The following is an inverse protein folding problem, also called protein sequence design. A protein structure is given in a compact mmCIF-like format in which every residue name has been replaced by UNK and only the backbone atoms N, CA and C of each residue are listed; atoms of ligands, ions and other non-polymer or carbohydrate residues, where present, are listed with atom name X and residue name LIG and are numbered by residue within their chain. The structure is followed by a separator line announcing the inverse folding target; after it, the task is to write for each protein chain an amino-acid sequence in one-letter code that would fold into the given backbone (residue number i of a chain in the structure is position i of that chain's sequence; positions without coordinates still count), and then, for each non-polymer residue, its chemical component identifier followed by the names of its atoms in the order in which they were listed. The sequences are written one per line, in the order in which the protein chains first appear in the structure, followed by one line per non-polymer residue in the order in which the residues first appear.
data_IF_464096132182
#
_entry.id   IF_464096132182
#
_cell.length_a   1.000
_cell.length_b   1.000
_cell.length_c   1.000
_cell.angle_alpha   90.00
_cell.angle_beta   90.00
_cell.angle_gamma   90.00
#
_symmetry.space_group_name_H-M   'P 1'
#
loop_
_entity.id
_entity.type
_entity.pdbx_description
1 polymer ?
#
# COMPACT_ATOMS: atom_id res chain seq x y z
N UNK A 1 29.92 -16.25 -6.38
CA UNK A 1 29.78 -15.61 -7.41
C UNK A 1 29.79 -16.66 -8.54
N UNK A 2 30.80 -17.48 -9.22
CA UNK A 2 31.03 -17.79 -10.38
C UNK A 2 29.61 -18.74 -10.12
N UNK A 3 29.35 -19.54 -9.56
CA UNK A 3 28.72 -20.74 -9.42
C UNK A 3 26.51 -19.78 -9.46
N UNK A 4 25.90 -18.80 -9.19
CA UNK A 4 25.46 -18.39 -9.25
C UNK A 4 25.00 -17.72 -10.72
N UNK A 5 26.30 -17.05 -11.44
CA UNK A 5 25.86 -17.30 -12.80
C UNK A 5 26.30 -18.07 -13.71
N UNK A 6 26.78 -19.43 -13.25
CA UNK A 6 26.53 -20.41 -13.95
C UNK A 6 25.52 -20.69 -13.89
N UNK A 7 24.54 -20.75 -12.94
CA UNK A 7 23.35 -20.87 -12.75
C UNK A 7 22.66 -20.18 -13.42
N UNK A 8 22.66 -18.71 -13.41
CA UNK A 8 21.70 -18.00 -14.08
C UNK A 8 21.67 -18.69 -15.98
N UNK A 9 23.55 -19.16 -16.01
CA UNK A 9 23.62 -19.43 -17.90
C UNK A 9 23.16 -20.48 -17.92
N UNK A 10 23.12 -21.49 -17.09
CA UNK A 10 22.50 -22.76 -17.92
C UNK A 10 21.13 -22.34 -17.86
N UNK A 11 20.41 -21.76 -16.97
CA UNK A 11 18.95 -21.67 -17.11
C UNK A 11 18.99 -21.01 -18.20
N UNK A 12 19.71 -19.97 -18.91
CA UNK A 12 19.22 -19.35 -19.94
C UNK A 12 18.95 -20.29 -20.99
N UNK A 13 20.13 -21.15 -21.19
CA UNK A 13 19.89 -22.45 -22.33
C UNK A 13 18.16 -23.16 -21.90
N UNK A 14 17.91 -23.55 -20.67
CA UNK A 14 16.70 -23.94 -20.14
C UNK A 14 15.53 -23.43 -20.71
N UNK A 15 15.44 -22.33 -20.25
CA UNK A 15 14.50 -21.32 -20.33
C UNK A 15 14.24 -20.95 -22.16
N UNK A 16 15.37 -20.81 -23.21
CA UNK A 16 15.09 -20.63 -24.22
C UNK A 16 14.73 -22.25 -24.89
N UNK A 17 15.13 -22.94 -24.71
CA UNK A 17 14.85 -24.29 -25.06
C UNK A 17 12.96 -24.66 -24.82
N UNK A 18 12.72 -24.01 -23.33
CA UNK A 18 11.63 -24.29 -22.63
C UNK A 18 10.41 -23.40 -23.87
N UNK A 19 10.75 -21.87 -24.26
CA UNK A 19 10.31 -21.04 -24.82
C UNK A 19 9.92 -21.43 -26.45
N UNK A 20 10.85 -22.08 -26.69
CA UNK A 20 10.69 -22.65 -28.20
C UNK A 20 9.67 -23.77 -28.16
N UNK A 21 9.58 -24.65 -27.10
CA UNK A 21 8.62 -25.90 -26.96
C UNK A 21 7.51 -24.97 -26.97
N UNK A 22 7.29 -24.09 -26.38
CA UNK A 22 5.68 -23.75 -25.62
C UNK A 22 5.31 -22.64 -26.53
N UNK A 23 6.22 -21.84 -27.11
CA UNK A 23 5.93 -20.57 -27.79
C UNK A 23 5.67 -21.31 -29.41
N UNK A 24 7.08 -22.28 -29.87
CA UNK A 24 6.81 -22.37 -31.37
C UNK A 24 8.37 -21.84 -31.55
N UNK A 25 8.96 -22.58 -32.76
CA UNK A 25 10.02 -22.43 -33.37
C UNK A 25 10.46 -21.17 -33.65
N UNK A 26 9.72 -20.21 -34.03
CA UNK A 26 9.94 -18.91 -34.34
C UNK A 26 10.69 -18.01 -33.31
N UNK A 27 11.10 -18.94 -32.12
CA UNK A 27 11.72 -18.09 -30.98
C UNK A 27 12.97 -18.57 -31.16
N UNK A 28 13.58 -16.90 -31.04
CA UNK A 28 15.12 -16.72 -31.27
C UNK A 28 15.73 -15.88 -30.35
N UNK A 29 17.25 -16.29 -29.47
CA UNK A 29 17.51 -15.57 -28.76
C UNK A 29 17.79 -14.35 -29.44
N UNK A 30 17.48 -12.82 -28.48
CA UNK A 30 18.12 -11.57 -29.66
C UNK A 30 18.97 -10.83 -28.49
N UNK A 31 19.05 -11.49 -27.59
CA UNK A 31 20.09 -10.86 -26.13
C UNK A 31 19.69 -11.88 -24.41
N UNK A 32 20.61 -11.46 -24.17
CA UNK A 32 21.01 -12.10 -23.40
C UNK A 32 21.98 -11.57 -21.67
N UNK A 33 21.33 -11.21 -20.61
CA UNK A 33 22.31 -10.71 -19.40
C UNK A 33 22.27 -11.28 -18.03
N UNK A 34 22.81 -11.79 -17.54
CA UNK A 34 22.96 -12.66 -16.46
C UNK A 34 23.67 -11.68 -15.05
N UNK A 35 23.18 -11.46 -14.07
CA UNK A 35 23.51 -11.07 -12.89
C UNK A 35 23.10 -11.76 -11.55
N UNK A 36 23.98 -11.42 -10.27
CA UNK A 36 23.96 -12.18 -9.28
C UNK A 36 22.41 -12.29 -8.65
N UNK A 37 21.53 -11.23 -8.81
CA UNK A 37 20.19 -11.45 -8.60
C UNK A 37 19.16 -11.71 -9.23
N UNK A 38 19.86 -11.60 -10.83
CA UNK A 38 18.43 -12.20 -12.01
C UNK A 38 18.70 -11.96 -13.35
N UNK A 39 18.67 -13.02 -13.82
CA UNK A 39 19.05 -13.22 -15.41
C UNK A 39 17.94 -12.75 -16.39
N UNK A 40 18.01 -11.99 -17.55
CA UNK A 40 17.47 -12.06 -18.36
C UNK A 40 17.40 -11.77 -20.17
N UNK A 41 16.50 -12.55 -20.63
CA UNK A 41 16.50 -13.62 -21.87
C UNK A 41 15.76 -12.96 -22.60
N UNK A 42 15.93 -12.41 -23.62
CA UNK A 42 15.17 -11.22 -24.93
C UNK A 42 14.98 -12.47 -25.80
N UNK A 43 13.79 -13.00 -26.26
CA UNK A 43 13.30 -13.63 -27.42
C UNK A 43 12.55 -13.34 -28.95
N UNK A 44 12.75 -13.59 -29.68
CA UNK A 44 11.77 -12.80 -30.86
C UNK A 44 10.47 -13.78 -30.17
N UNK A 45 9.86 -12.79 -30.10
CA UNK A 45 8.17 -12.69 -29.97
C UNK A 45 7.22 -11.93 -31.02
N UNK A 46 6.10 -12.42 -31.47
CA UNK A 46 5.08 -11.18 -32.01
C UNK A 46 4.46 -10.60 -31.16
N UNK A 47 3.81 -11.29 -30.45
CA UNK A 47 2.86 -10.46 -28.66
C UNK A 47 2.99 -10.79 -27.41
N UNK A 48 2.39 -9.81 -27.04
CA UNK A 48 2.61 -10.35 -25.32
C UNK A 48 2.38 -11.77 -24.74
N UNK A 49 3.38 -12.18 -23.88
CA UNK A 49 2.93 -13.75 -23.63
C UNK A 49 2.08 -13.80 -22.59
N UNK A 50 1.05 -14.60 -22.73
CA UNK A 50 0.55 -14.51 -21.41
C UNK A 50 0.63 -15.47 -20.29
N UNK A 51 0.33 -14.95 -19.32
CA UNK A 51 0.26 -15.63 -17.73
C UNK A 51 0.41 -17.47 -17.81
N UNK A 52 -0.31 -18.00 -18.29
CA UNK A 52 -0.40 -19.34 -18.32
C UNK A 52 0.77 -19.53 -19.53
N UNK A 53 0.56 -19.00 -20.55
CA UNK A 53 2.28 -19.38 -21.21
C UNK A 53 3.62 -19.19 -20.68
N UNK A 54 3.53 -18.43 -19.55
CA UNK A 54 4.77 -18.10 -18.86
C UNK A 54 4.64 -19.38 -17.70
N UNK A 55 3.92 -19.39 -16.98
CA UNK A 55 3.62 -21.06 -16.10
C UNK A 55 3.95 -22.06 -16.72
N UNK A 56 3.61 -22.38 -18.30
CA UNK A 56 4.02 -23.19 -18.78
C UNK A 56 5.57 -23.24 -19.52
N UNK A 57 5.99 -22.21 -19.68
CA UNK A 57 7.79 -22.46 -19.81
C UNK A 57 8.31 -22.33 -18.33
N UNK A 58 8.01 -21.84 -17.45
CA UNK A 58 8.37 -22.04 -16.10
C UNK A 58 8.66 -23.76 -15.29
N UNK A 59 7.41 -24.14 -15.54
CA UNK A 59 7.18 -25.74 -15.58
C UNK A 59 7.45 -26.74 -16.69
N UNK A 60 8.07 -26.20 -17.85
CA UNK A 60 8.45 -26.99 -18.55
C UNK A 60 10.46 -26.96 -18.52
N UNK A 61 10.79 -25.72 -18.23
CA UNK A 61 11.93 -25.35 -17.63
C UNK A 61 12.54 -25.90 -16.23
N UNK A 62 11.36 -26.41 -15.23
CA UNK A 62 11.94 -26.83 -14.26
C UNK A 62 12.02 -28.23 -14.03
N UNK A 63 10.98 -29.11 -15.32
CA UNK A 63 10.99 -30.34 -15.93
C UNK A 63 12.09 -30.67 -16.14
N UNK A 64 13.13 -30.29 -17.57
CA UNK A 64 14.53 -30.02 -17.68
C UNK A 64 15.60 -29.92 -16.41
N UNK A 65 15.39 -29.07 -15.46
CA UNK A 65 16.17 -29.54 -14.13
C UNK A 65 16.27 -30.88 -13.75
N UNK A 66 14.32 -31.43 -13.46
CA UNK A 66 14.11 -32.20 -12.49
C UNK A 66 14.96 -33.51 -13.71
N UNK A 67 14.77 -33.48 -14.92
CA UNK A 67 15.15 -34.84 -15.66
C UNK A 67 17.17 -34.96 -15.30
N UNK A 68 17.49 -33.90 -14.71
CA UNK A 68 19.12 -33.83 -14.08
C UNK A 68 20.50 -34.73 -15.11
N UNK A 69 19.98 -33.64 -16.46
CA UNK A 69 20.61 -34.20 -17.52
C UNK A 69 22.54 -33.55 -17.37
N UNK A 70 23.10 -34.45 -17.83
CA UNK A 70 24.66 -34.21 -18.08
C UNK A 70 24.87 -32.95 -19.28
N UNK A 71 25.62 -32.03 -18.95
CA UNK A 71 25.97 -31.40 -19.61
C UNK A 71 26.82 -31.86 -21.05
N UNK A 72 27.04 -31.63 -21.75
CA UNK A 72 28.53 -32.43 -22.81
C UNK A 72 29.43 -30.85 -23.27
N UNK A 73 30.41 -30.38 -23.06
CA UNK A 73 31.31 -29.00 -23.06
C UNK A 73 32.40 -29.69 -23.93
N UNK A 74 32.85 -29.07 -25.28
CA UNK A 74 33.61 -29.61 -25.83
C UNK A 74 34.27 -28.67 -26.67
N UNK A 75 34.89 -28.64 -27.28
CA UNK A 75 35.83 -28.09 -28.23
C UNK A 75 35.75 -28.42 -29.81
N UNK A 76 34.71 -27.99 -30.82
CA UNK A 76 35.51 -28.82 -32.33
C UNK A 76 35.30 -27.62 -33.42
N UNK A 77 36.06 -27.85 -34.08
CA UNK A 77 36.01 -27.17 -35.20
C UNK A 77 34.65 -26.90 -35.81
N UNK A 78 34.47 -25.20 -36.52
CA UNK A 78 33.50 -24.75 -36.96
C UNK A 78 32.51 -25.61 -37.54
N UNK A 79 32.47 -26.19 -38.87
CA UNK A 79 32.42 -26.80 -39.94
C UNK A 79 31.79 -27.87 -39.76
N UNK A 80 32.44 -28.53 -38.55
CA UNK A 80 32.26 -30.10 -37.98
C UNK A 80 30.84 -29.60 -36.75
N UNK A 81 30.16 -28.35 -36.48
CA UNK A 81 29.90 -28.41 -35.24
C UNK A 81 28.60 -28.04 -36.11
N UNK A 82 28.63 -26.66 -37.50
CA UNK A 82 27.42 -26.58 -38.27
C UNK A 82 26.93 -27.75 -39.11
N UNK A 83 27.82 -28.96 -39.94
CA UNK A 83 27.30 -30.13 -39.88
C UNK A 83 26.60 -31.12 -39.17
N UNK A 84 26.82 -30.61 -37.80
CA UNK A 84 26.30 -31.71 -36.54
C UNK A 84 25.03 -31.31 -36.25
N UNK A 85 25.13 -29.59 -35.96
CA UNK A 85 23.82 -29.06 -35.11
C UNK A 85 23.04 -28.35 -36.47
N UNK A 86 23.61 -27.56 -36.75
CA UNK A 86 23.02 -26.71 -38.06
C UNK A 86 23.72 -25.60 -37.39
N UNK A 87 22.85 -24.60 -38.11
CA UNK A 87 22.87 -22.85 -37.66
C UNK A 87 22.36 -22.54 -36.79
N UNK A 88 21.49 -23.32 -35.92
CA UNK A 88 20.82 -23.20 -34.64
C UNK A 88 21.39 -22.58 -33.22
N UNK A 89 23.10 -23.32 -33.23
CA UNK A 89 23.73 -23.07 -32.74
C UNK A 89 24.46 -21.68 -32.25
N UNK A 90 24.17 -21.05 -33.41
CA UNK A 90 24.28 -19.38 -33.02
C UNK A 90 23.28 -18.54 -32.75
N UNK A 91 22.17 -19.31 -31.71
CA UNK A 91 21.27 -18.38 -30.84
C UNK A 91 22.13 -17.00 -30.07
N UNK A 92 23.32 -17.62 -29.68
CA UNK A 92 24.06 -16.46 -28.77
C UNK A 92 24.55 -15.51 -29.69
N UNK A 93 24.01 -15.49 -31.21
CA UNK A 93 25.13 -14.49 -32.16
C UNK A 93 26.59 -15.17 -32.83
N UNK A 94 27.27 -14.97 -33.39
CA UNK A 94 28.58 -15.20 -34.32
C UNK A 94 29.56 -15.46 -33.08
N UNK A 95 30.15 -16.42 -33.16
CA UNK A 95 31.43 -16.85 -32.25
C UNK A 95 32.87 -16.87 -32.86
N UNK A 96 33.71 -16.01 -32.99
CA UNK A 96 35.03 -16.06 -33.71
C UNK A 96 35.19 -17.18 -33.62
N UNK A 97 36.92 -17.47 -34.36
CA UNK A 97 37.56 -18.67 -34.56
C UNK A 97 37.32 -19.58 -35.09
N UNK A 98 38.00 -20.95 -35.67
CA UNK A 98 38.11 -21.77 -36.18
C UNK A 98 37.75 -23.00 -34.91
N UNK A 99 37.99 -23.06 -34.20
CA UNK A 99 37.19 -24.08 -33.13
C UNK A 99 36.46 -23.19 -32.44
N UNK A 100 35.65 -23.86 -31.94
CA UNK A 100 34.26 -23.23 -31.33
C UNK A 100 33.57 -24.25 -29.87
N UNK A 101 33.30 -23.30 -28.91
CA UNK A 101 32.98 -24.23 -27.81
C UNK A 101 31.22 -24.43 -27.93
N UNK A 102 31.25 -25.63 -27.60
CA UNK A 102 29.98 -26.18 -28.01
C UNK A 102 29.31 -26.43 -26.22
N UNK A 103 28.14 -25.89 -26.03
CA UNK A 103 27.55 -26.09 -24.91
C UNK A 103 26.05 -26.89 -25.06
N UNK A 104 26.46 -28.28 -24.74
CA UNK A 104 24.83 -29.08 -25.23
C UNK A 104 24.35 -29.96 -24.02
N UNK A 105 23.19 -29.72 -23.76
CA UNK A 105 22.27 -30.11 -22.54
C UNK A 105 21.53 -31.43 -24.05
N UNK A 106 21.68 -32.31 -24.03
CA UNK A 106 21.64 -33.64 -24.67
C UNK A 106 19.95 -33.70 -24.73
N UNK A 107 19.59 -33.68 -25.78
CA UNK A 107 18.26 -33.55 -26.06
C UNK A 107 17.04 -32.43 -26.04
N UNK A 108 17.97 -31.30 -25.69
CA UNK A 108 17.36 -30.25 -25.04
C UNK A 108 17.71 -28.69 -25.94
N UNK A 109 18.94 -28.87 -25.85
CA UNK A 109 19.37 -27.10 -26.38
C UNK A 109 21.15 -27.47 -26.74
N UNK A 110 21.69 -27.14 -28.09
CA UNK A 110 23.01 -27.27 -28.13
C UNK A 110 23.37 -25.29 -28.49
N UNK A 111 24.75 -24.82 -28.03
CA UNK A 111 24.76 -23.59 -28.52
C UNK A 111 26.51 -23.21 -28.58
N UNK A 112 27.13 -22.61 -29.65
CA UNK A 112 28.26 -22.11 -29.28
C UNK A 112 27.97 -21.13 -28.23
N UNK A 113 28.99 -21.74 -27.17
CA UNK A 113 28.65 -20.45 -26.31
C UNK A 113 29.75 -20.41 -25.59
N UNK A 114 30.88 -19.69 -24.95
CA UNK A 114 32.10 -19.32 -23.72
C UNK A 114 31.74 -19.00 -22.76
N UNK A 115 30.80 -19.00 -21.79
CA UNK A 115 30.40 -18.75 -20.80
C UNK A 115 30.61 -19.92 -19.60
N UNK A 116 30.75 -19.55 -18.34
CA UNK A 116 30.68 -20.79 -17.71
C UNK A 116 29.17 -21.50 -17.17
N UNK A 117 29.20 -22.69 -17.33
CA UNK A 117 28.01 -23.69 -16.93
C UNK A 117 28.29 -24.42 -16.14
N UNK A 118 27.35 -24.80 -15.62
CA UNK A 118 27.31 -25.95 -14.38
C UNK A 118 27.45 -27.30 -15.48
N UNK A 119 27.01 -28.66 -14.91
CA UNK A 119 27.89 -29.84 -15.25
C UNK A 119 26.49 -30.62 -15.06
N UNK A 120 25.24 -30.29 -14.47
CA UNK A 120 23.73 -30.86 -15.07
C UNK A 120 23.02 -29.83 -14.50
N UNK A 121 21.94 -30.54 -15.18
CA UNK A 121 20.94 -29.46 -15.31
C UNK A 121 20.05 -29.07 -13.97
N UNK A 122 19.92 -30.03 -13.03
CA UNK A 122 19.48 -30.23 -11.84
C UNK A 122 20.21 -29.23 -10.99
N UNK A 123 21.86 -28.72 -11.17
CA UNK A 123 22.51 -27.89 -10.52
C UNK A 123 22.09 -26.69 -10.40
N UNK A 124 21.22 -25.98 -11.67
CA UNK A 124 20.72 -24.91 -11.81
C UNK A 124 19.43 -24.75 -10.72
N UNK A 125 19.41 -25.29 -10.35
CA UNK A 125 18.19 -25.64 -9.21
C UNK A 125 16.45 -24.92 -9.23
N UNK A 126 15.51 -24.73 -8.74
CA UNK A 126 14.24 -23.75 -9.27
C UNK A 126 14.16 -22.86 -10.13
N UNK A 127 13.65 -22.43 -10.90
CA UNK A 127 14.00 -21.65 -11.92
C UNK A 127 12.40 -20.80 -11.97
N UNK A 128 12.65 -19.45 -11.85
CA UNK A 128 11.39 -18.89 -11.42
C UNK A 128 11.19 -17.29 -12.35
N UNK A 129 10.15 -17.90 -13.29
CA UNK A 129 9.94 -16.42 -13.85
C UNK A 129 9.34 -15.09 -13.11
N UNK A 130 10.09 -13.96 -13.29
CA UNK A 130 9.59 -12.77 -12.62
C UNK A 130 8.90 -12.12 -13.15
N UNK A 131 9.13 -11.79 -14.70
CA UNK A 131 8.84 -10.97 -15.48
C UNK A 131 8.55 -11.24 -16.80
N UNK A 132 7.67 -10.89 -17.57
CA UNK A 132 7.82 -10.99 -19.37
C UNK A 132 7.32 -9.56 -19.62
N UNK A 133 8.01 -8.65 -20.63
CA UNK A 133 7.87 -7.17 -21.20
C UNK A 133 8.15 -7.14 -22.45
N UNK A 134 7.54 -6.91 -22.99
CA UNK A 134 7.77 -6.17 -24.91
C UNK A 134 9.08 -5.11 -24.54
N UNK A 135 10.10 -5.44 -25.40
CA UNK A 135 11.10 -4.31 -25.52
C UNK A 135 10.80 -3.26 -26.45
N UNK A 136 10.56 -4.10 -27.74
CA UNK A 136 10.21 -3.21 -28.77
C UNK A 136 9.68 -4.49 -29.87
N UNK A 137 8.84 -4.08 -31.28
CA UNK A 137 8.35 -5.13 -32.12
C UNK A 137 9.27 -6.21 -32.26
N UNK A 138 8.55 -7.23 -32.02
CA UNK A 138 8.76 -8.66 -32.38
C UNK A 138 9.80 -8.80 -31.50
N UNK A 139 10.09 -8.15 -30.19
CA UNK A 139 11.13 -9.00 -28.87
C UNK A 139 10.86 -8.78 -27.74
N UNK A 140 10.67 -9.58 -26.84
CA UNK A 140 10.01 -9.89 -25.17
C UNK A 140 11.80 -10.00 -24.49
N UNK A 141 11.43 -9.87 -23.78
CA UNK A 141 12.28 -9.87 -22.22
C UNK A 141 11.55 -10.63 -21.48
N UNK A 142 11.70 -11.96 -21.30
CA UNK A 142 11.66 -12.87 -19.82
C UNK A 142 12.82 -12.71 -19.24
N UNK A 143 12.67 -12.13 -17.94
CA UNK A 143 13.42 -11.95 -16.59
C UNK A 143 12.57 -13.25 -15.62
N UNK A 144 13.65 -13.60 -15.22
CA UNK A 144 13.77 -14.92 -14.15
C UNK A 144 15.04 -14.99 -12.89
N UNK A 145 14.82 -16.40 -12.36
CA UNK A 145 16.03 -16.31 -11.15
C UNK A 145 15.57 -17.79 -11.67
N UNK A 146 17.28 -18.62 -10.90
CA UNK A 146 17.62 -19.70 -10.62
C UNK A 146 18.69 -19.93 -9.78
N UNK A 147 18.41 -21.30 -8.76
CA UNK A 147 19.48 -21.77 -7.71
C UNK A 147 18.97 -20.37 -6.34
N UNK A 148 20.40 -20.00 -6.11
CA UNK A 148 20.00 -19.07 -4.79
C UNK A 148 19.68 -18.20 -5.25
N UNK A 149 19.40 -17.23 -6.03
CA UNK A 149 18.45 -16.52 -6.49
C UNK A 149 17.00 -17.01 -6.66
N UNK A 150 16.91 -17.91 -6.54
CA UNK A 150 15.21 -17.71 -6.56
C UNK A 150 14.87 -18.42 -5.49
N UNK A 151 15.81 -19.00 -4.17
CA UNK A 151 15.39 -18.98 -2.97
C UNK A 151 15.76 -17.84 -2.04
N UNK A 152 16.45 -16.52 -2.55
CA UNK A 152 16.42 -15.30 -1.63
C UNK A 152 14.68 -14.87 -1.79
N UNK A 153 14.53 -14.79 -3.42
CA UNK A 153 13.29 -13.80 -3.74
C UNK A 153 12.35 -14.76 -3.22
N UNK A 154 11.89 -16.02 -3.11
CA UNK A 154 10.81 -16.73 -2.25
C UNK A 154 11.00 -16.83 -0.92
N UNK A 155 12.43 -16.43 0.13
CA UNK A 155 11.75 -15.82 0.96
C UNK A 155 11.74 -14.56 1.49
N UNK A 156 12.16 -13.31 0.56
CA UNK A 156 11.77 -12.14 0.36
C UNK A 156 10.14 -11.98 0.20
N UNK A 157 9.78 -12.78 -0.66
CA UNK A 157 8.41 -12.56 -0.94
C UNK A 157 7.46 -13.10 0.25
N UNK A 158 8.04 -14.19 0.97
CA UNK A 158 7.62 -14.98 2.10
C UNK A 158 7.31 -14.27 3.25
N UNK A 159 8.20 -13.47 3.49
CA UNK A 159 8.26 -12.42 4.41
C UNK A 159 8.03 -10.89 4.26
N UNK A 160 7.44 -10.38 2.76
CA UNK A 160 6.57 -9.53 2.69
C UNK A 160 4.78 -9.82 2.76
N UNK A 161 4.62 -11.66 2.80
CA UNK A 161 3.41 -11.76 3.01
C UNK A 161 2.59 -12.10 4.35
N UNK A 162 3.64 -12.23 5.43
CA UNK A 162 3.67 -12.41 6.82
C UNK A 162 3.35 -11.53 7.33
N UNK A 163 4.40 -10.02 6.83
CA UNK A 163 3.99 -8.78 7.51
C UNK A 163 2.57 -7.95 6.70
N UNK A 164 2.05 -8.63 6.08
CA UNK A 164 1.01 -8.39 5.50
C UNK A 164 -0.34 -8.99 6.04
N UNK A 165 -0.11 -10.04 7.07
CA UNK A 165 -0.68 -10.61 7.22
C UNK A 165 -1.08 -10.48 8.97
N UNK A 166 -0.05 -9.95 9.73
CA UNK A 166 0.21 -9.17 10.90
C UNK A 166 -0.69 -7.97 10.90
N UNK A 167 -0.13 -6.91 10.01
CA UNK A 167 -0.65 -5.64 9.42
C UNK A 167 -2.67 -6.31 9.10
N UNK A 168 -2.83 -7.07 8.33
CA UNK A 168 -4.48 -7.08 8.29
C UNK A 168 -4.84 -7.85 8.92
N UNK A 169 -4.63 -8.98 10.13
CA UNK A 169 -5.40 -9.75 11.34
C UNK A 169 -5.56 -10.85 10.67
N UNK A 170 -5.28 -11.50 9.15
CA UNK A 170 -5.55 -12.51 8.10
C UNK A 170 -4.75 -13.53 8.11
N UNK A 171 -5.18 -14.57 7.63
CA UNK A 171 -4.15 -15.79 6.83
C UNK A 171 -4.39 -15.22 5.62
N UNK A 172 -2.97 -16.37 5.35
CA UNK A 172 -2.48 -15.47 3.44
C UNK A 172 -3.60 -15.92 2.54
N UNK A 173 -4.49 -16.75 2.77
CA UNK A 173 -5.70 -17.12 1.77
C UNK A 173 -6.93 -15.86 1.69
N UNK A 174 -6.53 -15.01 2.84
CA UNK A 174 -7.70 -14.08 2.85
C UNK A 174 -7.23 -12.43 2.31
N UNK A 175 -5.76 -12.80 2.09
CA UNK A 175 -4.93 -11.45 1.69
C UNK A 175 -5.13 -10.66 0.93
N UNK A 176 -5.99 -10.88 -0.46
CA UNK A 176 -6.35 -10.75 -1.61
C UNK A 176 -7.72 -10.25 -1.27
N UNK A 177 -9.06 -10.33 -0.68
CA UNK A 177 -10.47 -9.79 -0.52
C UNK A 177 -9.71 -8.81 0.46
N UNK A 178 -9.06 -9.03 1.76
CA UNK A 178 -9.08 -8.06 2.98
C UNK A 178 -8.10 -6.77 2.30
N UNK A 179 -7.37 -6.86 1.46
CA UNK A 179 -6.84 -5.60 0.60
C UNK A 179 -7.52 -4.70 0.03
N UNK A 180 -8.36 -5.35 -0.70
CA UNK A 180 -9.25 -4.97 -1.79
C UNK A 180 -10.52 -4.11 -0.93
N UNK A 181 -11.11 -4.69 0.29
CA UNK A 181 -11.77 -4.41 1.12
C UNK A 181 -11.58 -3.39 2.02
N UNK A 182 -10.33 -3.26 2.06
CA UNK A 182 -9.62 -2.44 3.08
C UNK A 182 -9.68 -0.93 1.78
N UNK A 183 -8.95 -0.95 0.74
CA UNK A 183 -9.03 0.11 0.17
C UNK A 183 -9.83 0.54 -0.13
N UNK A 184 -11.03 -0.20 -0.82
CA UNK A 184 -12.52 0.25 -0.34
C UNK A 184 -13.24 1.46 1.02
N UNK A 185 -12.91 0.41 2.04
CA UNK A 185 -13.47 1.22 2.94
C UNK A 185 -12.69 2.53 3.52
N UNK A 186 -11.44 2.16 3.24
CA UNK A 186 -10.74 3.70 3.26
C UNK A 186 -10.90 4.76 2.72
N UNK A 187 -11.87 4.61 0.95
CA UNK A 187 -11.78 5.38 0.59
C UNK A 187 -13.56 5.65 1.51
N UNK A 188 -14.23 5.07 1.53
CA UNK A 188 -15.12 5.67 1.94
C UNK A 188 -15.32 6.38 3.63
N UNK A 189 -14.42 5.78 4.55
CA UNK A 189 -14.23 6.26 5.62
C UNK A 189 -13.47 7.74 5.59
N UNK A 190 -12.92 8.08 4.22
CA UNK A 190 -12.08 9.70 4.01
C UNK A 190 -13.19 10.37 3.26
N UNK A 191 -14.29 9.65 2.71
CA UNK A 191 -15.67 10.41 2.28
C UNK A 191 -16.54 10.93 3.72
N UNK A 192 -16.60 9.83 4.37
CA UNK A 192 -17.56 10.06 5.54
C UNK A 192 -16.54 11.48 6.57
N UNK A 193 -15.43 11.63 6.59
CA UNK A 193 -14.91 12.34 7.14
C UNK A 193 -15.15 13.74 6.62
N UNK A 194 -15.60 13.86 5.35
CA UNK A 194 -16.18 15.36 4.84
C UNK A 194 -17.55 15.46 4.73
N UNK A 195 -18.49 14.46 4.73
CA UNK A 195 -19.43 14.63 4.65
C UNK A 195 -20.87 14.13 5.77
N UNK A 196 -19.99 13.64 7.10
CA UNK A 196 -20.63 13.37 8.16
C UNK A 196 -21.86 11.91 7.72
N UNK A 197 -21.89 11.26 7.15
CA UNK A 197 -22.54 10.34 7.14
C UNK A 197 -22.21 8.79 7.16
N UNK A 198 -22.37 8.36 8.39
CA UNK A 198 -21.60 6.76 8.76
C UNK A 198 -22.52 5.54 8.88
N UNK A 199 -21.60 4.89 7.70
CA UNK A 199 -21.62 3.63 7.87
C UNK A 199 -21.19 2.85 8.41
N UNK A 200 -21.67 1.93 10.02
CA UNK A 200 -21.05 1.11 10.75
C UNK A 200 -20.29 0.22 9.81
N UNK A 201 -21.07 -0.45 8.94
CA UNK A 201 -19.94 -1.47 8.29
C UNK A 201 -18.57 -1.26 7.71
N UNK A 202 -18.39 0.22 7.51
CA UNK A 202 -17.13 0.22 6.68
C UNK A 202 -16.41 0.89 7.92
N UNK A 203 -16.65 0.61 8.60
CA UNK A 203 -15.65 0.65 9.99
C UNK A 203 -14.95 0.17 10.19
N UNK A 204 -15.18 -1.71 10.07
CA UNK A 204 -14.31 -3.17 10.88
C UNK A 204 -14.40 -3.62 8.69
N UNK A 205 -13.45 -4.43 8.96
CA UNK A 205 -12.52 -5.32 8.07
C UNK A 205 -13.30 -6.72 8.08
N UNK A 206 -13.90 -7.40 7.40
CA UNK A 206 -14.60 -8.69 7.80
C UNK A 206 -14.34 -9.92 6.68
N UNK A 207 -14.00 -9.18 5.38
CA UNK A 207 -13.95 -9.90 4.20
C UNK A 207 -12.73 -11.29 4.34
N UNK A 208 -13.01 -12.72 3.97
CA UNK A 208 -12.87 -13.64 4.22
C UNK A 208 -12.59 -14.24 3.12
N UNK A 209 -12.92 -14.06 1.50
CA UNK A 209 -13.05 -15.00 0.29
C UNK A 209 -11.24 -15.41 0.21
N UNK A 210 -11.53 -16.87 0.32
CA UNK A 210 -10.15 -17.64 -0.67
C UNK A 210 -9.89 -17.20 -1.78
N UNK A 211 -8.39 -16.59 -1.88
CA UNK A 211 -7.97 -16.64 -3.22
C UNK A 211 -6.63 -17.71 -3.29
N UNK A 212 -6.58 -18.59 -4.55
CA UNK A 212 -5.77 -19.39 -4.88
C UNK A 212 -5.13 -18.75 -6.21
N UNK A 213 -3.45 -19.24 -6.33
CA UNK A 213 -2.64 -18.04 -6.73
C UNK A 213 -1.40 -17.10 -6.03
N UNK A 214 -0.60 -16.20 -7.37
CA UNK A 214 0.44 -15.62 -6.28
C UNK A 214 -0.37 -14.49 -6.34
N UNK A 215 0.14 -14.41 -4.52
CA UNK A 215 -1.03 -13.59 -3.95
C UNK A 215 -0.49 -11.91 -4.06
N UNK A 216 1.03 -11.91 -4.06
CA UNK A 216 2.04 -10.64 -3.90
C UNK A 216 1.75 -10.11 -5.37
N UNK A 217 1.81 -10.93 -6.86
CA UNK A 217 1.15 -10.76 -7.78
C UNK A 217 -0.24 -10.16 -7.88
N UNK A 218 -1.49 -10.53 -7.18
CA UNK A 218 -2.65 -10.10 -7.19
C UNK A 218 -2.71 -8.69 -6.30
N UNK A 219 -2.48 -9.09 -5.67
CA UNK A 219 -1.92 -7.40 -4.82
C UNK A 219 -1.71 -6.29 -5.35
N UNK A 220 -0.42 -6.54 -5.88
CA UNK A 220 0.39 -5.73 -6.59
C UNK A 220 0.02 -5.43 -7.74
N UNK A 221 -1.03 -6.42 -8.66
CA UNK A 221 -1.98 -5.80 -9.87
C UNK A 221 -3.23 -4.52 -9.32
N UNK A 222 -3.72 -5.08 -7.98
CA UNK A 222 -5.50 -4.53 -7.67
C UNK A 222 -4.75 -2.78 -7.69
N UNK A 223 -3.27 -2.82 -6.90
CA UNK A 223 -2.85 -1.91 -6.77
C UNK A 223 -2.46 -0.84 -7.95
N UNK A 224 -2.06 -1.44 -8.70
CA UNK A 224 -0.83 -0.85 -9.71
C UNK A 224 0.13 -0.63 -8.83
N UNK A 225 1.22 -1.65 -8.05
CA UNK A 225 2.17 -0.88 -7.83
C UNK A 225 3.07 -2.21 -8.03
N UNK A 226 4.48 -2.06 -7.75
CA UNK A 226 5.58 -2.90 -7.88
C UNK A 226 5.26 -3.81 -6.59
N UNK A 227 5.73 -5.64 -6.41
CA UNK A 227 5.77 -6.49 -5.30
C UNK A 227 6.27 -6.08 -4.50
N UNK A 228 7.31 -5.15 -4.34
CA UNK A 228 8.22 -4.64 -3.11
C UNK A 228 7.97 -3.08 -2.45
N UNK A 229 6.68 -2.39 -3.56
CA UNK A 229 6.09 -1.47 -2.46
C UNK A 229 4.69 -1.87 -1.80
N UNK A 230 4.33 -3.36 -2.21
CA UNK A 230 2.93 -3.55 -1.34
C UNK A 230 3.12 -3.27 -0.02
N UNK A 231 4.02 -3.73 0.86
CA UNK A 231 3.92 -4.20 2.01
C UNK A 231 3.84 -2.75 3.12
N UNK A 232 4.57 -1.58 2.11
CA UNK A 232 4.56 -0.41 2.59
C UNK A 232 3.47 0.41 2.74
N UNK A 233 3.17 0.00 1.00
CA UNK A 233 1.66 1.08 0.43
C UNK A 233 0.66 0.27 1.44
N UNK A 234 0.18 -1.22 1.50
CA UNK A 234 -1.15 -1.64 2.11
C UNK A 234 -0.81 -1.08 3.84
N UNK A 235 0.04 -1.12 4.78
CA UNK A 235 0.53 -0.59 5.90
C UNK A 235 0.28 0.94 6.11
N UNK A 236 -0.01 1.87 5.16
CA UNK A 236 -0.09 3.50 4.87
C UNK A 236 -1.71 3.12 4.74
N UNK A 237 -2.43 2.32 3.63
CA UNK A 237 -3.80 2.37 3.93
C UNK A 237 -4.28 2.25 5.22
N UNK A 238 -3.71 1.38 6.08
CA UNK A 238 -4.04 0.58 6.73
C UNK A 238 -4.35 1.44 8.59
N UNK A 239 -2.75 2.10 8.36
CA UNK A 239 -2.75 3.31 9.07
C UNK A 239 -3.73 4.71 9.20
N UNK A 240 -4.32 4.67 7.77
CA UNK A 240 -4.97 6.02 7.61
C UNK A 240 -6.42 5.69 7.77
N UNK A 241 -6.64 4.20 7.49
CA UNK A 241 -7.68 4.04 7.62
C UNK A 241 -8.47 3.95 9.11
N UNK A 242 -7.35 3.26 9.89
CA UNK A 242 -7.55 3.16 11.60
C UNK A 242 -7.72 4.23 12.32
N UNK A 243 -7.35 5.74 11.71
CA UNK A 243 -6.98 6.93 12.32
C UNK A 243 -8.43 7.33 12.09
N UNK A 244 -8.82 7.48 10.19
CA UNK A 244 -10.57 7.73 10.09
C UNK A 244 -11.61 7.13 11.11
N UNK A 245 -11.45 6.10 10.75
CA UNK A 245 -12.29 5.35 11.58
C UNK A 245 -12.25 5.46 13.71
N UNK A 246 -11.53 5.43 14.09
CA UNK A 246 -11.15 6.42 15.39
C UNK A 246 -11.53 7.89 15.63
N UNK A 247 -11.16 8.48 14.47
CA UNK A 247 -11.92 9.53 14.26
C UNK A 247 -13.85 9.86 14.46
N UNK A 248 -14.11 9.26 13.70
CA UNK A 248 -15.69 8.37 13.18
C UNK A 248 -16.32 8.24 14.59
N UNK A 249 -15.73 7.47 15.39
CA UNK A 249 -16.29 6.63 16.61
C UNK A 249 -16.33 7.76 17.74
N UNK A 250 -14.92 8.61 17.59
CA UNK A 250 -15.01 9.87 18.25
C UNK A 250 -16.49 10.91 18.09
N UNK A 251 -16.32 11.04 16.80
CA UNK A 251 -17.56 11.72 16.66
C UNK A 251 -19.16 11.50 16.64
N UNK A 252 -19.21 10.17 17.02
CA UNK A 252 -20.46 9.23 16.91
C UNK A 252 -20.87 9.71 18.11
N UNK A 253 -19.98 9.09 19.23
CA UNK A 253 -19.70 9.45 20.75
C UNK A 253 -20.23 10.88 20.87
N UNK A 254 -19.77 11.84 20.33
CA UNK A 254 -19.76 13.17 21.22
C UNK A 254 -21.23 13.43 20.41
N UNK A 255 -22.07 13.13 19.57
CA UNK A 255 -23.05 13.35 18.84
C UNK A 255 -24.34 12.70 19.60
N UNK A 256 -23.84 11.29 20.38
CA UNK A 256 -24.81 10.51 21.03
C UNK A 256 -25.66 11.34 22.17
N UNK A 257 -27.24 11.25 22.20
CA UNK A 257 -27.78 12.06 23.26
C UNK A 257 -27.70 11.57 24.68
N UNK A 258 -27.50 10.29 24.80
CA UNK A 258 -26.89 10.02 26.37
C UNK A 258 -25.80 11.14 26.97
N UNK A 259 -24.90 11.37 25.95
CA UNK A 259 -23.88 11.49 26.17
C UNK A 259 -23.79 13.55 26.41
N UNK A 260 -24.69 13.84 25.52
CA UNK A 260 -25.24 15.29 25.61
C UNK A 260 -26.14 15.42 27.07
N UNK A 261 -27.10 14.43 27.16
CA UNK A 261 -27.94 14.57 28.79
C UNK A 261 -27.13 14.64 29.84
N UNK A 262 -25.94 13.98 30.03
CA UNK A 262 -24.24 13.55 30.79
C UNK A 262 -24.03 15.04 30.42
N UNK A 263 -23.72 16.12 29.62
CA UNK A 263 -22.95 17.08 29.31
C UNK A 263 -23.80 17.88 30.14
N UNK A 264 -25.12 18.47 30.10
CA UNK A 264 -25.68 18.82 30.44
C UNK A 264 -26.69 19.10 32.07
N UNK A 265 -26.01 17.96 32.87
CA UNK A 265 -26.35 17.33 34.16
C UNK A 265 -25.18 18.22 34.26
N UNK A 266 -24.05 18.07 34.05
CA UNK A 266 -22.60 18.65 34.46
C UNK A 266 -22.23 20.42 34.15
N UNK A 267 -23.02 20.72 33.76
CA UNK A 267 -23.35 22.27 32.88
C UNK A 267 -23.38 22.95 33.90
N UNK A 268 -23.18 24.57 33.85
CA UNK A 268 -23.11 25.72 34.77
C UNK A 268 -24.12 26.26 34.29
N UNK A 269 -24.73 27.28 35.77
CA UNK A 269 -25.88 28.51 35.03
C UNK A 269 -25.29 29.64 34.64
N UNK A 270 -25.77 30.10 33.42
CA UNK A 270 -25.25 31.26 33.51
C UNK A 270 -26.83 32.37 33.03
N UNK A 271 -27.12 33.22 34.33
CA UNK A 271 -28.09 33.91 34.08
C UNK A 271 -29.67 32.16 34.07
N UNK A 272 -30.62 32.43 33.41
CA UNK A 272 -31.38 31.66 33.27
C UNK A 272 -30.80 30.42 32.24
N UNK A 273 -30.21 30.51 31.68
CA UNK A 273 -29.20 29.59 30.36
C UNK A 273 -28.32 29.07 30.87
N UNK A 274 -28.04 27.41 30.71
CA UNK A 274 -27.33 26.26 30.70
C UNK A 274 -26.28 26.44 29.96
N UNK A 275 -24.65 26.68 30.38
CA UNK A 275 -23.73 26.74 30.16
C UNK A 275 -22.60 25.74 30.04
N UNK A 276 -22.41 25.20 28.56
CA UNK A 276 -21.80 24.31 28.43
C UNK A 276 -20.12 24.34 28.19
N UNK A 277 -19.39 24.29 28.82
CA UNK A 277 -18.14 24.22 28.62
C UNK A 277 -17.43 23.19 28.77
N UNK A 278 -17.01 22.60 27.10
CA UNK A 278 -16.05 21.10 27.35
C UNK A 278 -14.54 21.88 26.48
N UNK A 279 -14.22 21.01 26.93
CA UNK A 279 -12.65 20.55 26.21
C UNK A 279 -12.42 19.41 25.33
N UNK A 280 -12.14 19.52 23.60
CA UNK A 280 -11.97 18.42 22.76
C UNK A 280 -10.40 18.63 22.61
N UNK A 281 -9.72 17.42 21.82
CA UNK A 281 -8.64 17.27 21.06
C UNK A 281 -8.89 16.85 19.71
N UNK A 282 -8.08 18.21 18.70
CA UNK A 282 -7.95 17.19 17.18
C UNK A 282 -9.45 17.45 16.37
N UNK A 283 -10.25 18.54 16.95
CA UNK A 283 -11.62 17.87 15.90
C UNK A 283 -11.35 19.61 14.91
N UNK A 284 -12.30 18.88 14.23
CA UNK A 284 -12.72 20.43 12.84
C UNK A 284 -13.43 21.59 13.78
N UNK A 285 -13.70 22.94 13.05
CA UNK A 285 -14.13 23.78 13.16
C UNK A 285 -16.02 23.25 12.84
N UNK A 286 -15.93 22.74 11.75
CA UNK A 286 -17.41 21.85 11.60
C UNK A 286 -17.78 20.93 12.50
N UNK A 287 -17.00 20.54 13.27
CA UNK A 287 -17.57 19.05 14.13
C UNK A 287 -17.81 19.84 15.12
N UNK A 288 -17.22 20.65 15.65
CA UNK A 288 -17.34 21.40 17.18
C UNK A 288 -19.00 22.23 16.30
N UNK A 289 -19.06 23.16 15.48
CA UNK A 289 -20.16 24.06 15.24
C UNK A 289 -21.22 22.38 15.13
N UNK A 290 -21.54 21.44 14.24
CA UNK A 290 -22.66 20.51 14.47
C UNK A 290 -22.72 20.30 15.80
N UNK A 291 -21.70 20.06 16.82
CA UNK A 291 -21.52 19.61 18.36
C UNK A 291 -22.67 20.42 18.79
N UNK A 292 -22.46 21.99 18.81
CA UNK A 292 -23.37 22.77 19.39
C UNK A 292 -24.92 23.15 18.95
N UNK A 293 -24.91 22.69 17.64
CA UNK A 293 -26.04 23.02 16.86
C UNK A 293 -27.03 21.67 17.35
N UNK A 294 -26.39 20.56 17.26
CA UNK A 294 -26.91 19.07 17.79
C UNK A 294 -27.72 19.08 19.72
N UNK A 295 -26.80 19.93 20.17
CA UNK A 295 -26.98 20.34 21.78
C UNK A 295 -27.96 21.34 21.87
N UNK A 296 -27.94 22.76 21.59
CA UNK A 296 -28.82 23.20 20.79
C UNK A 296 -30.45 23.14 20.26
N UNK A 297 -30.42 22.08 19.36
CA UNK A 297 -31.88 21.05 18.85
C UNK A 297 -32.29 20.45 20.26
N UNK A 298 -31.78 19.85 20.76
CA UNK A 298 -32.24 19.48 21.91
C UNK A 298 -32.73 20.17 23.26
N UNK A 299 -31.94 21.29 23.37
CA UNK A 299 -32.16 21.96 24.60
C UNK A 299 -31.82 23.53 23.90
N UNK A 300 -33.13 24.45 23.63
CA UNK A 300 -33.00 25.63 23.33
C UNK A 300 -32.29 26.44 24.59
N UNK A 301 -32.12 26.45 25.79
CA UNK A 301 -32.01 27.11 26.47
C UNK A 301 -30.16 27.11 26.72
N UNK A 302 -29.45 26.58 25.64
CA UNK A 302 -28.30 26.32 25.92
C UNK A 302 -26.95 27.28 25.29
N UNK A 303 -25.90 27.92 25.86
CA UNK A 303 -24.81 28.60 25.72
C UNK A 303 -23.53 27.34 25.43
N UNK A 304 -23.45 27.41 24.51
CA UNK A 304 -22.31 26.24 24.51
C UNK A 304 -20.41 27.01 24.17
N UNK A 305 -19.73 26.59 25.13
CA UNK A 305 -18.22 27.14 24.60
C UNK A 305 -17.23 25.73 24.47
N UNK A 306 -16.36 26.02 23.46
CA UNK A 306 -15.78 24.60 23.11
C UNK A 306 -14.18 25.11 22.67
N UNK A 307 -13.37 24.90 23.70
CA UNK A 307 -12.22 24.64 23.82
C UNK A 307 -11.61 23.38 22.72
N UNK A 308 -10.94 23.85 21.60
CA UNK A 308 -10.22 22.30 20.94
C UNK A 308 -8.80 22.56 20.85
N UNK A 309 -7.87 21.72 21.32
CA UNK A 309 -6.71 21.33 21.41
C UNK A 309 -6.30 21.11 20.12
N UNK A 310 -5.06 21.72 19.62
CA UNK A 310 -4.79 21.36 18.52
C UNK A 310 -2.73 21.48 18.15
N UNK A 311 -2.68 20.46 17.03
CA UNK A 311 -0.94 20.79 16.88
C UNK A 311 -0.65 22.17 16.85
N UNK A 312 -1.38 22.90 16.44
CA UNK A 312 -0.61 24.28 16.60
C UNK A 312 -1.13 25.12 17.47
N UNK A 313 -1.77 24.82 18.45
CA UNK A 313 -2.38 25.67 19.12
C UNK A 313 -4.29 25.37 19.80
N UNK A 314 -4.67 26.29 20.20
CA UNK A 314 -6.18 26.33 21.04
C UNK A 314 -7.30 26.78 19.87
N UNK A 315 -8.22 25.92 19.87
CA UNK A 315 -9.53 27.03 18.91
C UNK A 315 -10.39 26.85 20.02
N UNK A 316 -11.07 28.07 20.01
CA UNK A 316 -12.46 28.44 20.61
C UNK A 316 -13.54 28.48 19.64
N UNK A 317 -14.89 27.86 19.94
CA UNK A 317 -16.09 27.70 19.03
C UNK A 317 -17.05 28.36 19.98
N UNK A 318 -18.05 29.37 19.72
CA UNK A 318 -19.09 29.77 21.15
C UNK A 318 -20.31 29.85 20.26
N UNK A 319 -21.44 29.18 21.10
CA UNK A 319 -22.38 29.72 20.04
C UNK A 319 -23.66 29.91 21.30
N UNK A 320 -24.71 30.61 20.95
CA UNK A 320 -26.11 30.94 21.30
C UNK A 320 -26.93 29.95 21.03
N UNK A 321 -27.82 29.00 21.65
CA UNK A 321 -28.87 28.50 21.47
C UNK A 321 -30.28 29.71 21.18
N UNK A 322 -31.47 29.26 20.93
CA UNK A 322 -32.65 30.30 20.63
C UNK A 322 -33.51 31.00 22.02
N UNK A 323 -33.25 30.66 23.06
CA UNK A 323 -33.23 31.42 24.03
C UNK A 323 -32.54 32.55 24.49
N UNK A 324 -31.29 31.67 24.70
CA UNK A 324 -30.66 33.06 25.17
C UNK A 324 -29.80 34.07 24.06
N UNK A 325 -30.35 33.19 22.83
CA UNK A 325 -29.79 34.86 21.69
C UNK A 325 -30.74 35.90 21.83
N UNK A 326 -32.29 35.28 22.22
CA UNK A 326 -32.90 36.89 22.70
C UNK A 326 -32.96 37.51 23.50
N UNK A 327 -32.83 36.54 25.13
CA UNK A 327 -32.92 36.99 25.91
C UNK A 327 -31.69 37.44 26.91
N UNK A 328 -30.45 36.88 26.26
CA UNK A 328 -29.11 37.14 26.95
C UNK A 328 -28.31 38.72 26.53
N UNK A 329 -27.87 39.11 27.00
CA UNK A 329 -27.12 40.48 27.18
C UNK A 329 -26.02 40.31 26.13
N UNK A 330 -25.79 38.70 26.76
CA UNK A 330 -23.79 37.97 25.78
C UNK A 330 -24.00 38.28 24.62
N UNK A 331 -23.11 38.62 24.07
CA UNK A 331 -22.33 38.49 23.12
C UNK A 331 -21.41 37.78 22.78
N UNK A 332 -21.73 36.48 22.07
CA UNK A 332 -20.43 35.51 22.49
C UNK A 332 -19.35 35.50 21.39
N UNK A 333 -19.50 36.54 20.06
CA UNK A 333 -18.48 36.86 19.18
C UNK A 333 -18.01 37.63 20.03
N UNK A 334 -18.15 38.58 20.63
CA UNK A 334 -17.01 39.93 21.53
C UNK A 334 -16.91 38.85 22.52
N UNK A 335 -17.45 38.13 23.55
CA UNK A 335 -16.72 37.10 24.22
C UNK A 335 -15.34 36.34 23.84
N UNK A 336 -15.93 35.66 22.87
CA UNK A 336 -14.62 35.02 21.96
C UNK A 336 -13.47 36.04 22.01
N UNK A 337 -13.56 36.99 20.93
CA UNK A 337 -12.62 37.55 20.45
C UNK A 337 -11.53 38.28 22.07
N UNK A 338 -11.92 38.73 23.17
CA UNK A 338 -11.51 38.96 23.78
C UNK A 338 -11.11 38.06 24.85
N UNK A 339 -11.45 36.89 25.16
CA UNK A 339 -10.84 35.39 25.45
C UNK A 339 -9.35 35.25 24.63
N UNK A 340 -9.68 35.28 23.00
CA UNK A 340 -8.04 34.90 22.48
C UNK A 340 -7.42 35.88 22.50
N UNK A 341 -7.93 37.56 22.50
CA UNK A 341 -6.52 38.45 22.69
C UNK A 341 -5.59 38.37 23.89
N UNK A 342 -6.69 38.18 24.90
CA UNK A 342 -5.98 37.45 26.50
C UNK A 342 -4.75 36.96 26.58
N UNK A 343 -5.11 36.06 25.00
CA UNK A 343 -3.83 35.00 25.01
C UNK A 343 -3.22 35.32 23.97
N UNK A 344 -3.36 36.67 23.29
CA UNK A 344 -2.13 36.62 21.94
C UNK A 344 -3.15 36.31 21.00
N UNK A 345 -3.89 35.58 20.88
CA UNK A 345 -4.60 34.87 19.70
C UNK A 345 -5.80 36.39 18.55
N UNK A 346 -6.02 35.49 17.88
CA UNK A 346 -7.49 36.03 17.45
C UNK A 346 -8.70 35.50 16.90
N UNK A 347 -9.58 36.49 17.49
CA UNK A 347 -11.23 35.53 16.57
C UNK A 347 -11.79 36.88 17.16
N UNK A 348 -13.16 35.98 16.71
CA UNK A 348 -14.58 37.72 16.78
C UNK A 348 -15.46 36.27 15.92
N UNK A 349 -17.14 36.98 16.17
CA UNK A 349 -18.19 36.72 15.05
C UNK A 349 -19.04 37.57 15.16
N UNK A 350 -20.22 37.15 15.66
CA UNK A 350 -21.45 37.80 15.25
C UNK A 350 -21.88 37.25 17.11
N UNK A 351 -22.98 37.93 17.00
CA UNK A 351 -23.79 37.80 18.71
C UNK A 351 -23.97 36.61 18.87
N UNK A 352 -24.59 35.66 17.57
CA UNK A 352 -24.77 34.47 18.58
C UNK A 352 -23.99 33.14 18.01
N UNK A 353 -23.06 33.50 17.75
CA UNK A 353 -21.46 32.87 16.91
C UNK A 353 -20.22 33.58 16.97
N UNK A 354 -19.44 32.40 17.69
CA UNK A 354 -17.99 33.22 17.83
C UNK A 354 -16.64 31.99 17.95
N UNK A 355 -15.81 32.58 16.97
CA UNK A 355 -15.11 31.81 16.79
C UNK A 355 -13.34 32.01 16.98
N UNK A 356 -12.35 31.77 17.78
CA UNK A 356 -10.99 31.87 17.25
C UNK A 356 -10.10 31.02 17.34
N UNK A 357 -8.83 31.67 17.44
CA UNK A 357 -7.40 30.49 17.31
C UNK A 357 -6.44 31.15 18.48
N UNK A 358 -6.02 30.44 19.05
CA UNK A 358 -4.74 30.82 20.00
C UNK A 358 -3.62 30.16 19.54
N UNK A 359 -2.75 30.60 19.21
CA UNK A 359 -1.50 30.41 18.14
C UNK A 359 -0.54 30.08 19.11
N UNK A 360 -0.59 29.62 20.58
CA UNK A 360 0.48 29.25 21.26
C UNK A 360 0.32 27.69 21.47
N UNK A 361 1.42 26.67 21.10
CA UNK A 361 1.24 25.07 21.84
C UNK A 361 1.58 24.72 23.00
N UNK A 362 2.54 25.79 24.00
CA UNK A 362 2.85 25.71 25.24
C UNK A 362 1.97 25.56 26.10
N UNK A 363 0.72 26.73 25.74
CA UNK A 363 -0.67 27.14 26.64
C UNK A 363 -1.37 26.17 27.32
N UNK A 364 -1.73 25.78 28.34
CA UNK A 364 -2.16 24.95 28.78
C UNK A 364 -4.40 25.48 28.05
N UNK A 365 -4.72 24.26 27.93
CA UNK A 365 -6.11 24.42 28.04
C UNK A 365 -6.95 24.56 29.37
N UNK A 366 -6.65 24.15 30.35
CA UNK A 366 -6.99 24.51 31.52
C UNK A 366 -6.84 26.11 31.93
N UNK A 367 -5.74 26.55 31.55
CA UNK A 367 -5.48 28.06 31.63
C UNK A 367 -6.60 28.79 31.25
N UNK A 368 -7.04 28.82 29.66
CA UNK A 368 -8.10 29.01 29.09
C UNK A 368 -9.69 28.84 29.64
N UNK A 369 -9.63 27.43 30.19
CA UNK A 369 -10.75 27.26 30.44
C UNK A 369 -11.17 27.83 31.71
N UNK A 370 -10.19 27.96 32.88
CA UNK A 370 -10.11 28.80 33.79
C UNK A 370 -10.14 30.58 34.04
N UNK A 371 -9.78 30.61 32.86
CA UNK A 371 -10.17 32.27 32.34
C UNK A 371 -11.74 32.61 32.08
N UNK A 372 -11.69 31.28 31.23
CA UNK A 372 -13.29 31.57 30.91
C UNK A 372 -14.59 31.78 31.98
N UNK A 373 -14.46 30.42 32.88
CA UNK A 373 -14.92 30.46 34.45
C UNK A 373 -15.07 31.74 35.13
N UNK A 374 -13.98 32.53 35.37
CA UNK A 374 -13.40 33.52 35.93
C UNK A 374 -14.18 34.74 35.59
N UNK A 375 -14.16 34.69 33.88
CA UNK A 375 -14.96 35.95 33.13
C UNK A 375 -16.09 35.91 33.12
N UNK A 376 -16.66 34.51 33.37
CA UNK A 376 -18.36 34.16 33.51
C UNK A 376 -18.76 34.00 34.67
N UNK A 377 -18.15 34.43 35.94
CA UNK A 377 -18.28 34.31 37.30
C UNK A 377 -19.39 32.72 37.35
N UNK A 378 -18.71 31.78 37.12
CA UNK A 378 -18.87 30.28 36.59
C UNK A 378 -18.36 29.66 38.49
N UNK A 379 -19.19 29.18 39.24
CA UNK A 379 -18.43 29.33 40.71
C UNK A 379 -19.44 27.77 40.20
#
# INVERSE_FOLDING_TARGET
RRIQLSQHHTATHIVNAASREVLGNHINQAGAKKTLKNSHLDITHYGQISREKLLSIERRSNEIVKEAINLSLSFIPRSKAEKKYGMAIYQGGAVPGKNVRIVEIPGIDVEACGGTHLNNTSETGHIHITKSQKIQDGVVRLTFTAGNASVELKRKHKKELDELKDILGVDRKHLVSRVKELVEKWKKVNKTLKTGKVDNNDLHLISSEVFEGDLLFEISRLLNIKKDEVSSKIQKFYTEWTKGVSKINQLESLLNDDFINELLKKSKNYGDFKLVLKTFDGLSQSDLKNFSIRIMKLFEDTITIFLNNTNEGIMILAMEGNAPLKESKLNVGNLVKEIVENFSGKGGGKKDYGQGFINNKNLSIDDVKNYIRNKLNLS
#
